data_IF_445966908209
#
_entry.id   IF_445966908209
#
_cell.length_a   1.000
_cell.length_b   1.000
_cell.length_c   1.000
_cell.angle_alpha   90.00
_cell.angle_beta   90.00
_cell.angle_gamma   90.00
#
_symmetry.space_group_name_H-M   'P 1'
#
loop_
_entity.id
_entity.type
_entity.pdbx_description
1 polymer ?
#
# COMPACT_ATOMS: atom_id res chain seq x y z
N UNK A 1 -2.01 -3.18 11.34
CA UNK A 1 -1.52 -2.72 9.81
C UNK A 1 -2.95 -1.30 9.94
N UNK A 2 -2.55 -0.32 10.22
CA UNK A 2 -2.57 1.18 9.47
C UNK A 2 -2.24 1.06 7.97
N UNK A 3 -2.76 1.61 7.63
CA UNK A 3 -2.70 1.96 5.79
C UNK A 3 -2.64 0.63 5.12
N UNK A 4 -3.16 -0.32 5.58
CA UNK A 4 -2.82 -1.23 4.66
C UNK A 4 -3.87 -1.06 3.11
N UNK A 5 -5.25 -0.85 3.67
CA UNK A 5 -5.93 -0.56 1.92
C UNK A 5 -5.03 0.53 1.41
N UNK A 6 -4.59 1.51 1.59
CA UNK A 6 -4.33 2.79 1.03
C UNK A 6 -2.53 2.03 0.61
N UNK A 7 -1.64 1.28 0.89
CA UNK A 7 -0.92 1.16 0.18
C UNK A 7 -1.26 -0.07 -0.82
N UNK A 8 -1.70 -0.67 -0.45
CA UNK A 8 -1.99 -1.96 -1.34
C UNK A 8 -3.10 -1.03 -3.27
N UNK A 9 -3.70 -0.37 -2.78
CA UNK A 9 -4.14 0.83 -3.53
C UNK A 9 -3.35 1.74 -4.20
N UNK A 10 -2.19 2.28 -3.66
CA UNK A 10 -1.23 3.03 -4.12
C UNK A 10 -0.22 1.85 -5.28
N UNK A 11 0.18 0.68 -4.56
CA UNK A 11 0.46 -0.30 -5.45
C UNK A 11 -0.05 -0.89 -6.59
N UNK A 12 -1.54 -1.36 -6.30
CA UNK A 12 -2.59 -1.60 -7.32
C UNK A 12 -2.54 -0.77 -8.61
N UNK A 13 -2.72 0.84 -8.20
CA UNK A 13 -2.97 1.79 -9.17
C UNK A 13 -1.65 2.01 -10.47
N UNK A 14 -0.71 1.77 -9.28
CA UNK A 14 0.93 2.09 -9.77
C UNK A 14 1.00 1.10 -10.96
N UNK A 15 0.52 -0.21 -10.57
CA UNK A 15 0.96 -1.30 -11.48
C UNK A 15 -0.12 -1.35 -12.62
N UNK A 16 -1.66 -0.44 -12.51
CA UNK A 16 -2.47 -0.28 -13.95
C UNK A 16 -1.70 1.01 -14.44
N UNK A 17 -1.03 1.41 -14.34
CA UNK A 17 -0.42 2.66 -14.81
C UNK A 17 0.98 2.22 -15.47
N UNK A 18 1.82 1.27 -14.84
CA UNK A 18 2.71 1.03 -15.22
C UNK A 18 2.78 -0.32 -16.26
N UNK A 19 1.24 -1.23 -16.82
CA UNK A 19 1.08 -1.80 -17.73
C UNK A 19 0.19 -1.01 -18.48
N UNK A 20 -0.08 0.08 -18.52
CA UNK A 20 -0.65 1.30 -19.41
C UNK A 20 0.50 1.95 -19.90
N UNK A 21 1.43 2.07 -19.67
CA UNK A 21 2.46 2.79 -19.92
C UNK A 21 3.29 2.29 -21.23
N UNK A 22 3.56 2.96 -21.82
CA UNK A 22 4.83 2.14 -23.20
C UNK A 22 6.32 2.39 -22.43
N UNK A 23 6.55 3.26 -21.52
CA UNK A 23 8.00 3.48 -21.25
C UNK A 23 8.59 2.02 -19.90
N UNK A 24 7.76 1.66 -19.43
CA UNK A 24 8.11 0.50 -18.76
C UNK A 24 8.49 -0.72 -19.30
N UNK A 25 9.25 -1.53 -19.12
CA UNK A 25 9.49 -2.98 -19.86
C UNK A 25 9.21 -3.89 -19.49
N UNK A 26 8.80 -4.46 -20.61
CA UNK A 26 8.33 -5.71 -20.96
C UNK A 26 7.81 -6.74 -19.39
N UNK A 27 9.36 -6.75 -18.56
CA UNK A 27 9.85 -7.78 -17.70
C UNK A 27 9.14 -7.48 -16.27
N UNK A 28 8.33 -6.00 -16.44
CA UNK A 28 7.68 -5.89 -15.09
C UNK A 28 6.14 -5.44 -15.81
N UNK A 29 6.10 -5.29 -16.87
CA UNK A 29 4.78 -6.15 -17.46
C UNK A 29 4.36 -7.54 -16.91
N UNK A 30 5.35 -8.03 -17.42
CA UNK A 30 4.88 -9.86 -17.18
C UNK A 30 4.88 -9.66 -15.63
N UNK A 31 5.19 -9.25 -14.75
CA UNK A 31 5.28 -9.75 -13.01
C UNK A 31 4.03 -8.80 -12.87
N UNK A 32 3.56 -8.10 -12.86
CA UNK A 32 2.38 -7.53 -13.05
C UNK A 32 1.25 -8.09 -13.59
N UNK A 33 1.31 -8.59 -14.49
CA UNK A 33 0.33 -9.39 -15.35
C UNK A 33 0.13 -10.85 -14.45
N UNK A 34 1.44 -11.29 -14.52
CA UNK A 34 1.13 -12.91 -13.67
C UNK A 34 1.24 -13.07 -11.97
N UNK A 35 1.64 -12.16 -11.43
CA UNK A 35 1.84 -12.26 -10.25
C UNK A 35 1.72 -10.96 -9.65
N UNK A 36 0.14 -10.37 -9.42
CA UNK A 36 -0.23 -9.24 -8.99
C UNK A 36 -0.44 -9.26 -7.20
N UNK A 37 -0.68 -10.52 -7.06
CA UNK A 37 -1.06 -11.15 -5.66
C UNK A 37 0.36 -10.76 -4.72
N UNK A 38 1.82 -11.11 -5.30
CA UNK A 38 3.05 -11.29 -4.77
C UNK A 38 3.48 -9.96 -4.72
N UNK A 39 3.13 -9.16 -5.50
CA UNK A 39 3.06 -7.75 -5.46
C UNK A 39 1.89 -6.73 -4.11
N UNK A 40 0.92 -7.24 -4.26
CA UNK A 40 -0.25 -6.59 -2.88
C UNK A 40 0.79 -7.35 -1.71
N UNK A 41 1.33 -8.46 -1.74
CA UNK A 41 1.80 -9.21 -0.06
C UNK A 41 2.63 -8.13 0.18
N UNK A 42 3.72 -7.87 -1.01
CA UNK A 42 4.93 -7.12 -0.50
C UNK A 42 4.63 -5.83 -0.64
N UNK A 43 3.79 -5.10 -0.84
CA UNK A 43 3.05 -3.71 -0.97
C UNK A 43 2.43 -3.47 1.24
N UNK A 44 3.02 -4.05 1.80
CA UNK A 44 2.18 -4.40 2.84
C UNK A 44 3.85 -4.66 3.80
N UNK A 45 5.09 -5.03 3.15
CA UNK A 45 6.38 -5.48 3.81
C UNK A 45 6.80 -4.03 4.13
N UNK A 46 7.02 -3.97 5.53
CA UNK A 46 8.12 -2.73 6.42
C UNK A 46 9.84 -3.18 6.03
N UNK A 47 10.63 -1.93 5.74
CA UNK A 47 11.73 -2.28 6.24
C UNK A 47 12.78 -3.15 4.89
N UNK A 48 12.87 -2.48 3.41
CA UNK A 48 13.58 -2.93 2.64
C UNK A 48 14.42 -2.03 2.07
N UNK A 49 14.66 -0.65 2.23
CA UNK A 49 15.08 -0.36 1.27
C UNK A 49 16.43 -0.61 0.77
N UNK A 50 16.93 -0.55 1.84
CA UNK A 50 18.67 -0.54 1.25
C UNK A 50 18.87 -2.47 0.79
N UNK A 51 17.94 -3.12 0.41
CA UNK A 51 17.93 -4.50 0.13
C UNK A 51 17.35 -4.62 -1.53
N UNK A 52 16.64 -3.76 -1.79
CA UNK A 52 15.60 -3.61 -2.81
C UNK A 52 16.62 -3.01 -4.23
N UNK A 53 17.65 -2.66 -4.03
CA UNK A 53 18.60 -2.50 -5.54
C UNK A 53 19.41 -3.50 -5.94
N UNK A 54 20.03 -4.35 -4.76
CA UNK A 54 21.00 -5.59 -4.70
C UNK A 54 19.58 -6.60 -4.97
N UNK A 55 18.64 -6.85 -4.68
CA UNK A 55 17.93 -7.77 -5.00
C UNK A 55 17.28 -7.49 -6.53
N UNK A 56 16.86 -6.25 -6.97
CA UNK A 56 16.79 -5.93 -8.49
C UNK A 56 18.35 -6.41 -9.70
N UNK A 57 19.58 -5.65 -9.19
CA UNK A 57 20.52 -6.53 -10.07
C UNK A 57 20.50 -8.11 -10.21
N UNK A 58 20.02 -8.70 -9.00
CA UNK A 58 20.15 -10.06 -9.06
C UNK A 58 19.11 -10.26 -10.14
N UNK A 59 18.38 -10.47 -9.75
CA UNK A 59 16.92 -10.18 -10.69
C UNK A 59 17.10 -10.50 -11.98
N UNK A 60 17.76 -8.92 -12.21
CA UNK A 60 18.06 -8.25 -13.59
C UNK A 60 19.12 -9.61 -14.27
N UNK A 61 19.91 -9.86 -13.77
CA UNK A 61 20.65 -10.45 -14.23
C UNK A 61 20.60 -11.91 -14.78
N UNK A 62 19.96 -12.62 -14.00
CA UNK A 62 19.27 -13.45 -13.69
C UNK A 62 17.80 -13.78 -15.08
N UNK A 63 16.96 -12.74 -15.28
CA UNK A 63 16.20 -12.64 -16.08
C UNK A 63 16.41 -13.47 -17.30
N UNK A 64 17.18 -13.22 -18.47
CA UNK A 64 17.27 -13.83 -19.40
C UNK A 64 17.48 -15.42 -19.31
N UNK A 65 17.85 -15.86 -18.51
CA UNK A 65 17.97 -17.42 -18.09
C UNK A 65 16.83 -18.08 -17.24
N UNK A 66 16.21 -17.20 -17.14
CA UNK A 66 15.15 -18.02 -16.06
C UNK A 66 14.48 -19.10 -16.28
N UNK A 67 13.90 -19.83 -15.57
CA UNK A 67 13.12 -21.25 -16.00
C UNK A 67 11.86 -20.87 -14.50
N UNK A 68 10.89 -21.69 -14.95
CA UNK A 68 9.92 -22.13 -14.22
C UNK A 68 10.46 -22.30 -12.66
N UNK A 69 10.07 -21.93 -11.65
CA UNK A 69 10.10 -22.58 -10.51
C UNK A 69 11.14 -21.61 -9.57
N UNK A 70 11.96 -20.93 -10.39
CA UNK A 70 13.49 -20.65 -9.69
C UNK A 70 13.27 -18.76 -9.07
N UNK A 71 11.86 -18.87 -9.21
CA UNK A 71 11.59 -17.39 -8.04
C UNK A 71 11.55 -16.15 -8.65
N UNK A 72 12.29 -16.30 -9.57
CA UNK A 72 12.71 -15.02 -10.19
C UNK A 72 11.69 -13.94 -10.74
N UNK A 73 10.58 -14.84 -11.30
CA UNK A 73 9.25 -13.46 -11.61
C UNK A 73 8.90 -13.12 -10.52
N UNK A 74 8.29 -13.73 -9.31
CA UNK A 74 7.96 -13.86 -8.24
C UNK A 74 8.72 -12.83 -7.38
N UNK A 75 9.88 -12.84 -7.22
CA UNK A 75 10.98 -11.75 -6.82
C UNK A 75 10.89 -10.83 -7.70
N UNK A 76 10.88 -10.67 -8.83
CA UNK A 76 10.80 -9.00 -9.28
C UNK A 76 9.44 -8.95 -9.25
N UNK A 77 8.15 -8.97 -8.81
CA UNK A 77 6.70 -8.84 -8.53
C UNK A 77 6.73 -8.32 -7.29
N UNK A 78 7.83 -9.23 -6.15
CA UNK A 78 7.82 -8.80 -5.12
C UNK A 78 8.54 -7.36 -4.75
N UNK A 79 9.48 -7.08 -5.03
CA UNK A 79 10.18 -5.89 -5.47
C UNK A 79 9.25 -4.86 -5.89
N UNK A 80 8.50 -4.85 -7.45
CA UNK A 80 7.73 -3.60 -7.76
C UNK A 80 6.72 -3.51 -6.37
N UNK A 81 5.96 -4.35 -5.68
CA UNK A 81 4.98 -3.97 -4.95
C UNK A 81 5.72 -3.44 -3.51
N UNK A 82 6.91 -3.79 -3.56
CA UNK A 82 7.40 -3.03 -2.06
C UNK A 82 8.08 -1.43 -2.98
N UNK A 83 8.57 -1.26 -3.93
CA UNK A 83 8.67 0.17 -4.78
C UNK A 83 7.07 0.82 -4.51
N UNK A 84 6.56 0.36 -4.58
CA UNK A 84 4.77 1.15 -4.85
C UNK A 84 4.89 1.35 -2.78
N UNK A 85 4.97 -0.17 -2.32
CA UNK A 85 4.78 0.30 -0.55
C UNK A 85 5.94 1.82 -0.01
N UNK A 86 6.99 1.62 -0.58
CA UNK A 86 7.84 2.69 -0.31
C UNK A 86 7.62 3.97 -0.83
N UNK A 87 6.80 4.15 -1.92
CA UNK A 87 6.39 5.43 -2.78
C UNK A 87 5.39 6.04 -2.03
N UNK A 88 4.40 5.29 -1.54
CA UNK A 88 2.74 5.20 -0.41
C UNK A 88 3.60 5.68 1.12
N UNK A 89 4.47 4.72 1.85
CA UNK A 89 5.19 5.10 2.93
C UNK A 89 5.54 6.75 3.03
N UNK A 90 6.64 7.21 2.14
CA UNK A 90 6.72 8.73 1.91
C UNK A 90 6.33 9.67 1.68
N UNK A 91 5.23 9.29 1.23
CA UNK A 91 3.74 10.44 0.87
C UNK A 91 3.48 10.49 1.95
N UNK A 92 2.80 9.36 2.57
CA UNK A 92 1.94 9.68 3.96
C UNK A 92 2.20 9.67 5.03
N UNK A 93 3.62 8.99 5.66
CA UNK A 93 4.17 8.73 6.75
C UNK A 93 4.60 10.38 7.68
N UNK A 94 4.80 11.54 6.47
CA UNK A 94 4.50 13.00 6.95
C UNK A 94 3.38 13.48 6.75
N UNK A 95 2.55 13.10 6.24
CA UNK A 95 1.07 13.72 6.32
C UNK A 95 0.38 13.31 7.46
N UNK A 96 0.59 11.80 7.91
CA UNK A 96 0.05 11.37 9.02
C UNK A 96 0.61 12.40 10.45
N UNK A 97 1.69 12.59 10.44
CA UNK A 97 2.49 13.45 11.38
C UNK A 97 2.41 14.92 11.54
N UNK A 98 1.87 15.25 10.58
CA UNK A 98 1.50 16.98 10.40
C UNK A 98 0.17 16.66 11.16
N UNK A 99 -0.63 15.43 10.46
CA UNK A 99 -2.42 15.71 11.03
C UNK A 99 -2.54 15.57 11.93
N UNK A 100 -2.15 14.57 12.55
CA UNK A 100 -1.56 13.95 14.34
C UNK A 100 -0.67 13.78 14.89
N UNK A 101 -0.35 15.06 14.91
CA UNK A 101 1.25 14.77 15.65
C UNK A 101 0.95 14.40 17.29
N UNK A 102 -0.25 14.29 18.02
CA UNK A 102 -0.31 14.16 18.96
C UNK A 102 -0.22 11.99 19.17
N UNK A 103 -0.30 11.63 18.31
CA UNK A 103 -0.49 10.20 17.94
C UNK A 103 1.39 9.68 17.87
N UNK A 104 1.83 10.38 17.49
CA UNK A 104 3.13 10.22 16.68
C UNK A 104 4.85 11.22 17.21
N UNK A 105 4.10 11.55 18.12
CA UNK A 105 5.27 12.61 19.27
C UNK A 105 5.19 11.57 20.75
N UNK A 106 3.99 10.87 20.96
CA UNK A 106 4.61 9.84 22.13
C UNK A 106 5.96 8.56 22.00
N UNK A 107 6.49 8.38 22.93
CA UNK A 107 7.32 7.25 23.21
C UNK A 107 6.49 6.56 23.06
N UNK A 108 6.82 5.15 22.19
CA UNK A 108 5.95 3.86 22.24
C UNK A 108 6.43 2.93 21.37
N UNK A 109 6.44 1.98 21.28
CA UNK A 109 6.42 1.21 20.92
C UNK A 109 5.76 0.48 19.44
N UNK A 110 5.70 -0.33 18.58
CA UNK A 110 4.91 -0.66 17.09
C UNK A 110 3.99 -1.37 17.75
N UNK A 111 3.14 -1.60 18.97
CA UNK A 111 2.12 -2.13 19.39
C UNK A 111 1.05 -1.06 19.43
N UNK A 112 0.76 0.17 19.14
CA UNK A 112 0.02 1.38 18.91
C UNK A 112 -1.40 0.84 17.80
N UNK A 113 -2.48 0.97 18.18
CA UNK A 113 -3.63 1.37 16.92
C UNK A 113 -3.00 2.15 16.18
N UNK A 114 -3.65 2.06 15.04
CA UNK A 114 -4.14 2.50 13.95
C UNK A 114 -4.24 4.01 14.68
N UNK A 115 -3.69 5.18 13.99
CA UNK A 115 -3.90 6.67 13.73
C UNK A 115 -5.41 6.64 13.63
N UNK A 116 -6.27 7.91 14.04
CA UNK A 116 -7.30 8.37 13.34
C UNK A 116 -7.18 8.79 11.90
N UNK A 117 -6.24 9.36 11.50
CA UNK A 117 -5.57 10.08 9.77
C UNK A 117 -5.65 8.55 9.20
N UNK A 118 -4.87 7.41 9.52
CA UNK A 118 -5.01 6.34 8.54
C UNK A 118 -6.13 5.54 8.66
N UNK A 119 -6.49 5.25 9.41
CA UNK A 119 -8.08 4.67 9.69
C UNK A 119 -9.09 5.33 8.77
N UNK A 120 -9.10 6.64 8.48
CA UNK A 120 -9.80 7.68 7.79
C UNK A 120 -9.24 7.36 5.91
N UNK A 121 -7.97 7.18 5.69
CA UNK A 121 -7.68 7.44 4.35
C UNK A 121 -8.14 5.34 4.05
N UNK A 122 -7.77 4.73 4.54
CA UNK A 122 -8.04 3.63 4.52
C UNK A 122 -9.26 3.08 3.90
N UNK A 123 -10.39 3.43 5.10
CA UNK A 123 -12.14 3.64 4.83
C UNK A 123 -12.13 4.37 2.99
N UNK A 124 -11.56 5.30 2.84
CA UNK A 124 -11.98 6.63 1.65
C UNK A 124 -11.55 5.96 0.56
N UNK A 125 -10.05 5.71 0.71
CA UNK A 125 -9.75 4.60 -0.14
C UNK A 125 -10.66 3.17 -0.67
N UNK A 126 -10.71 2.23 0.35
CA UNK A 126 -12.00 1.45 0.15
C UNK A 126 -13.10 1.79 -0.26
N UNK A 127 -13.40 2.81 -0.16
CA UNK A 127 -14.75 2.92 -0.82
C UNK A 127 -14.43 3.82 -2.55
N UNK A 128 -13.82 4.65 -2.51
CA UNK A 128 -13.06 5.07 -3.79
C UNK A 128 -12.31 3.72 -5.01
N UNK A 129 -11.34 3.18 -4.35
CA UNK A 129 -10.72 2.91 -5.25
C UNK A 129 -11.31 1.36 -5.47
N UNK A 130 -11.92 0.36 -4.37
CA UNK A 130 -12.34 -0.65 -4.48
C UNK A 130 -13.82 -0.91 -4.46
N UNK A 131 -14.95 0.25 -4.75
CA UNK A 131 -16.50 0.27 -4.59
C UNK A 131 -16.78 -0.40 -3.72
N UNK A 132 -15.98 -0.23 -2.55
CA UNK A 132 -16.39 -0.38 -0.90
C UNK A 132 -16.58 -1.65 -1.22
N UNK A 133 -15.34 -2.83 -1.53
CA UNK A 133 -15.05 -3.91 -1.53
C UNK A 133 -16.25 -4.52 -2.57
N UNK A 134 -16.65 -4.09 -3.81
CA UNK A 134 -17.04 -4.74 -4.93
C UNK A 134 -15.99 -5.41 -6.01
N UNK A 135 -14.49 -4.54 -5.78
CA UNK A 135 -13.43 -4.61 -6.48
C UNK A 135 -12.58 -5.48 -5.67
N UNK A 136 -11.81 -6.19 -6.29
CA UNK A 136 -10.43 -7.08 -5.77
C UNK A 136 -9.59 -6.33 -5.37
N UNK A 137 -9.20 -6.54 -4.19
CA UNK A 137 -8.69 -7.80 -3.79
C UNK A 137 -9.72 -8.11 -2.46
N UNK A 138 -10.08 -7.26 -2.12
CA UNK A 138 -11.50 -6.49 -0.95
C UNK A 138 -13.15 -7.11 -0.99
N UNK A 139 -13.44 -7.70 -0.05
CA UNK A 139 -15.03 -8.10 -0.30
C UNK A 139 -15.83 -6.95 0.25
N UNK A 140 -17.09 -6.84 -0.04
CA UNK A 140 -18.10 -5.65 0.89
C UNK A 140 -17.97 -6.11 2.00
N UNK A 141 -17.84 -7.80 2.58
CA UNK A 141 -17.56 -7.59 4.19
C UNK A 141 -16.44 -6.85 4.99
N UNK A 142 -15.19 -6.69 4.47
CA UNK A 142 -14.00 -6.07 4.86
C UNK A 142 -14.28 -5.22 5.73
N UNK A 143 -14.78 -4.45 5.66
CA UNK A 143 -14.89 -3.39 6.84
C UNK A 143 -16.35 -3.51 7.18
N UNK A 144 -17.12 -4.32 7.09
CA UNK A 144 -18.72 -4.93 7.34
C UNK A 144 -18.84 -4.75 9.21
N UNK A 145 -19.64 -3.82 9.32
CA UNK A 145 -20.47 -4.54 11.31
C UNK A 145 -20.38 -5.98 11.46
N UNK A 146 -19.47 -6.41 12.00
CA UNK A 146 -20.02 -8.20 12.36
C UNK A 146 -20.43 -8.87 11.00
N UNK A 147 -20.36 -8.79 9.71
CA UNK A 147 -20.35 -9.52 8.81
C UNK A 147 -21.47 -9.54 8.58
N UNK A 148 -22.48 -8.21 8.54
CA UNK A 148 -24.08 -8.67 8.39
C UNK A 148 -23.97 -8.62 6.58
N UNK A 149 -23.55 -8.03 6.24
CA UNK A 149 -23.44 -8.33 4.59
C UNK A 149 -22.90 -9.55 4.11
N UNK A 150 -22.20 -10.13 4.68
CA UNK A 150 -21.43 -11.49 4.19
C UNK A 150 -22.49 -12.30 4.15
N UNK A 151 -22.52 -13.30 2.61
CA UNK A 151 -23.93 -14.61 2.27
C UNK A 151 -23.73 -15.63 4.05
N UNK A 152 -22.79 -15.54 4.29
CA UNK A 152 -22.60 -16.74 5.58
C UNK A 152 -23.24 -16.04 6.64
N UNK A 153 -23.89 -14.55 7.09
CA UNK A 153 -24.24 -13.91 8.65
C UNK A 153 -25.72 -14.88 8.49
N UNK A 154 -26.36 -15.35 7.64
CA UNK A 154 -27.46 -15.73 7.81
C UNK A 154 -27.59 -17.14 8.67
N UNK A 155 -26.73 -17.43 8.43
CA UNK A 155 -26.14 -19.39 8.91
C UNK A 155 -25.27 -19.38 9.96
N UNK A 156 -24.64 -18.60 10.55
CA UNK A 156 -23.45 -18.04 11.12
C UNK A 156 -23.47 -17.19 11.84
N UNK A 157 -24.29 -16.89 13.18
CA UNK A 157 -24.08 -15.74 13.83
C UNK A 157 -22.42 -14.95 14.31
N UNK A 158 -22.34 -14.26 13.61
CA UNK A 158 -20.55 -13.81 13.89
C UNK A 158 -20.45 -13.81 15.41
N UNK A 159 -21.15 -13.38 16.58
CA UNK A 159 -20.90 -12.94 17.91
C UNK A 159 -21.05 -14.75 18.13
N UNK A 160 -21.50 -15.65 17.56
CA UNK A 160 -20.93 -16.91 18.04
C UNK A 160 -20.02 -17.64 17.49
N UNK A 161 -19.96 -17.51 16.20
CA UNK A 161 -18.67 -17.84 15.82
C UNK A 161 -17.52 -17.59 16.52
N UNK A 162 -17.29 -16.25 16.84
CA UNK A 162 -16.04 -15.66 17.50
C UNK A 162 -15.59 -16.07 19.01
N UNK A 163 -16.77 -15.91 19.72
CA UNK A 163 -16.56 -17.10 20.84
C UNK A 163 -16.08 -18.53 20.49
N UNK A 164 -16.51 -18.83 19.70
CA UNK A 164 -16.13 -20.73 19.57
C UNK A 164 -14.51 -20.85 19.14
N UNK A 165 -14.28 -20.00 18.00
CA UNK A 165 -12.89 -19.64 17.48
C UNK A 165 -11.69 -18.98 18.09
N UNK A 166 -12.26 -18.12 19.49
CA UNK A 166 -11.45 -17.33 19.84
C UNK A 166 -10.74 -18.27 21.02
N UNK A 167 -11.20 -20.03 21.46
CA UNK A 167 -10.38 -20.78 22.16
C UNK A 167 -9.68 -21.67 21.71
N UNK A 168 -10.34 -21.71 20.07
CA UNK A 168 -9.85 -22.32 19.10
C UNK A 168 -8.04 -22.02 18.74
N UNK A 169 -7.93 -20.77 18.48
CA UNK A 169 -7.19 -19.90 18.47
C UNK A 169 -6.14 -19.39 19.38
N UNK A 170 -6.87 -19.30 20.90
CA UNK A 170 -5.93 -19.22 21.89
C UNK A 170 -4.96 -20.29 22.31
N UNK A 171 -5.77 -21.63 22.24
CA UNK A 171 -5.22 -22.87 22.00
C UNK A 171 -4.27 -23.35 21.17
N UNK A 172 -4.09 -23.09 20.27
CA UNK A 172 -3.91 -22.93 18.98
C UNK A 172 -1.89 -22.19 19.22
N UNK A 173 -2.33 -21.19 19.46
CA UNK A 173 -1.51 -20.04 20.17
C UNK A 173 -0.71 -20.41 21.38
N UNK A 174 -1.50 -20.97 22.57
CA UNK A 174 -0.42 -21.37 23.29
C UNK A 174 0.79 -22.75 22.97
N UNK A 175 -0.30 -23.47 22.05
CA UNK A 175 0.59 -24.96 21.69
C UNK A 175 1.85 -24.44 20.71
N UNK A 176 1.94 -22.82 20.18
CA UNK A 176 2.83 -22.39 19.30
C UNK A 176 4.30 -21.88 20.36
N UNK A 177 3.76 -22.19 21.88
CA UNK A 177 4.93 -21.81 22.60
C UNK A 177 6.07 -22.63 22.30
N UNK A 178 6.74 -22.58 21.54
CA UNK A 178 8.35 -23.26 21.54
C UNK A 178 9.36 -22.15 22.17
N UNK A 179 10.04 -22.00 23.20
CA UNK A 179 11.07 -21.59 23.93
C UNK A 179 11.62 -20.80 23.12
N UNK A 180 12.07 -19.67 23.66
CA UNK A 180 12.35 -18.24 23.02
C UNK A 180 11.54 -17.32 21.42
N UNK A 181 10.29 -16.68 22.11
CA UNK A 181 9.73 -16.18 20.99
C UNK A 181 11.12 -15.18 20.19
N UNK A 182 11.38 -15.22 19.10
CA UNK A 182 12.52 -14.01 18.56
C UNK A 182 11.65 -12.62 19.06
N UNK A 183 12.50 -12.04 19.47
CA UNK A 183 12.54 -10.93 20.50
C UNK A 183 12.21 -9.65 19.00
N UNK A 184 11.42 -10.03 18.46
CA UNK A 184 10.92 -8.52 17.49
C UNK A 184 10.01 -9.62 16.41
N UNK A 185 8.70 -10.25 16.62
CA UNK A 185 7.63 -10.08 15.84
C UNK A 185 6.88 -9.21 15.65
N UNK A 186 6.46 -8.49 14.38
CA UNK A 186 5.65 -7.87 14.25
C UNK A 186 4.29 -7.92 14.62
N UNK A 187 4.05 -7.11 15.95
CA UNK A 187 2.38 -7.44 16.75
C UNK A 187 1.51 -6.46 15.90
N UNK A 188 0.99 -7.39 15.01
CA UNK A 188 -0.33 -6.83 13.94
C UNK A 188 -1.59 -6.28 15.14
N UNK A 189 -1.85 -5.15 15.28
CA UNK A 189 -2.75 -4.66 15.96
C UNK A 189 -3.73 -3.94 14.77
N UNK A 190 -4.72 -4.73 15.01
CA UNK A 190 -5.68 -3.84 13.40
C UNK A 190 -7.52 -4.08 14.71
N UNK A 191 -8.15 -3.03 14.59
CA UNK A 191 -9.24 -2.25 15.38
C UNK A 191 -10.23 -2.61 13.99
N UNK A 192 -11.11 -3.63 13.74
CA UNK A 192 -12.06 -4.02 12.82
C UNK A 192 -12.74 -2.72 13.09
N UNK A 193 -13.27 -3.32 14.49
CA UNK A 193 -14.54 -2.36 14.74
C UNK A 193 -14.30 -0.92 14.50
N UNK A 194 -13.23 -0.02 14.68
CA UNK A 194 -13.35 1.07 14.54
C UNK A 194 -12.89 1.32 12.89
N UNK A 195 -12.19 0.68 12.33
CA UNK A 195 -12.69 0.90 10.74
C UNK A 195 -14.20 0.57 10.35
N UNK A 196 -14.78 -0.60 10.70
CA UNK A 196 -16.38 -0.33 10.35
C UNK A 196 -17.34 0.77 11.00
N UNK A 197 -16.60 1.30 12.04
CA UNK A 197 -17.36 2.38 12.40
C UNK A 197 -17.24 3.69 11.42
N UNK A 198 -15.66 3.91 11.14
CA UNK A 198 -15.45 5.29 10.41
C UNK A 198 -16.13 4.92 8.55
N UNK A 199 -16.40 3.58 8.44
CA UNK A 199 -16.56 3.51 7.00
C UNK A 199 -18.45 3.65 7.11
N UNK A 200 -18.80 2.89 7.71
CA UNK A 200 -20.48 3.38 8.49
C UNK A 200 -21.08 4.65 8.73
N UNK A 201 -20.16 5.01 9.66
CA UNK A 201 -20.62 5.86 10.59
C UNK A 201 -19.53 6.95 10.57
N UNK A 202 -18.74 7.61 9.56
CA UNK A 202 -18.02 8.81 9.90
C UNK A 202 -18.26 9.75 10.45
N UNK A 203 -16.81 10.08 12.09
CA UNK A 203 -17.33 11.18 12.31
C UNK A 203 -16.69 12.42 11.06
N UNK A 204 -17.42 13.60 11.19
CA UNK A 204 -18.16 14.81 10.10
C UNK A 204 -16.43 15.45 10.21
N UNK A 205 -16.15 16.04 11.38
CA UNK A 205 -14.81 16.33 11.87
C UNK A 205 -13.47 16.16 11.46
N UNK A 206 -13.26 14.52 11.62
CA UNK A 206 -12.39 13.81 11.20
C UNK A 206 -12.12 13.48 10.01
N UNK A 207 -13.52 13.64 8.99
CA UNK A 207 -13.32 13.17 7.68
C UNK A 207 -13.20 14.73 6.71
N UNK A 208 -13.36 15.95 7.82
CA UNK A 208 -12.87 17.07 7.10
C UNK A 208 -11.44 17.37 7.49
N UNK A 209 -11.10 16.93 8.54
CA UNK A 209 -9.93 17.28 9.21
C UNK A 209 -8.87 16.29 8.22
N UNK A 210 -8.94 15.05 7.67
CA UNK A 210 -8.29 13.59 7.42
C UNK A 210 -8.15 14.10 6.27
N UNK A 211 -9.11 14.17 5.72
CA UNK A 211 -10.21 13.66 3.93
C UNK A 211 -10.28 15.37 3.62
N UNK A 212 -11.16 15.84 3.46
CA UNK A 212 -11.08 17.20 2.99
C UNK A 212 -10.17 18.64 2.79
N UNK A 213 -9.89 18.63 4.04
CA UNK A 213 -8.85 19.60 3.62
C UNK A 213 -7.19 19.65 3.29
N UNK A 214 -6.99 18.45 3.77
CA UNK A 214 -5.80 18.29 3.47
C UNK A 214 -5.74 17.69 1.97
N UNK A 215 -6.99 17.67 1.43
CA UNK A 215 -7.42 16.89 -0.40
C UNK A 215 -6.10 15.70 0.09
N UNK A 216 -6.94 14.98 0.42
CA UNK A 216 -6.34 13.67 0.10
C UNK A 216 -6.45 13.12 -0.52
N UNK A 217 -7.80 12.54 -1.54
CA UNK A 217 -8.20 12.37 -2.80
C UNK A 217 -9.41 12.81 -3.24
N UNK A 218 -9.00 13.04 -4.44
CA UNK A 218 -9.54 13.73 -5.47
C UNK A 218 -10.01 12.91 -6.78
N UNK A 219 -11.33 12.64 -7.00
CA UNK A 219 -11.32 11.96 -8.38
C UNK A 219 -11.16 12.35 -9.79
N UNK A 220 -11.36 13.67 -9.45
CA UNK A 220 -11.05 14.53 -10.86
C UNK A 220 -9.54 14.74 -11.44
N UNK A 221 -8.54 14.36 -9.93
CA UNK A 221 -7.09 14.30 -10.50
C UNK A 221 -7.02 13.62 -11.54
N UNK A 222 -6.55 13.87 -13.51
CA UNK A 222 -6.19 13.11 -14.18
C UNK A 222 -5.30 11.71 -14.18
N UNK A 223 -4.45 11.75 -12.69
CA UNK A 223 -4.13 10.48 -12.93
C UNK A 223 -4.62 9.03 -12.13
N UNK A 224 -5.63 9.80 -11.26
CA UNK A 224 -6.40 8.88 -10.59
C UNK A 224 -8.03 8.28 -11.66
N UNK A 225 -8.21 9.49 -12.18
CA UNK A 225 -9.16 9.61 -13.17
C UNK A 225 -8.52 8.56 -14.47
N UNK A 226 -7.62 8.27 -14.72
CA UNK A 226 -6.60 7.13 -15.54
C UNK A 226 -7.04 6.02 -15.60
N UNK A 227 -6.37 5.87 -13.64
CA UNK A 227 -6.10 4.57 -13.52
C UNK A 227 -7.59 3.95 -12.72
N UNK A 228 -8.80 4.83 -12.65
CA UNK A 228 -9.84 4.16 -12.49
C UNK A 228 -10.57 4.09 -13.84
N UNK A 229 -9.82 4.61 -15.23
CA UNK A 229 -10.57 4.40 -16.07
C UNK A 229 -10.22 2.41 -16.50
N UNK A 230 -9.05 2.58 -16.23
CA UNK A 230 -8.02 1.55 -16.39
C UNK A 230 -8.61 0.34 -15.44
N UNK A 231 -8.81 0.16 -14.18
CA UNK A 231 -9.37 -0.40 -13.68
C UNK A 231 -11.15 -0.93 -14.07
N UNK A 232 -11.63 -0.33 -14.81
CA UNK A 232 -13.11 -0.47 -15.56
C UNK A 232 -13.19 -0.84 -16.74
N UNK A 233 -11.61 -1.60 -17.80
CA UNK A 233 -11.27 -1.90 -18.75
C UNK A 233 -11.76 -0.91 -20.29
N UNK A 234 -11.36 0.55 -19.66
CA UNK A 234 -12.22 1.49 -20.66
C UNK A 234 -10.72 2.62 -20.30
N UNK A 235 -9.65 2.41 -20.73
CA UNK A 235 -8.88 3.65 -20.30
C UNK A 235 -9.20 4.75 -21.31
N UNK A 236 -9.27 5.80 -20.68
CA UNK A 236 -10.04 7.26 -20.49
C UNK A 236 -8.74 7.94 -21.94
N UNK A 237 -8.95 7.80 -23.31
CA UNK A 237 -7.89 8.34 -24.19
C UNK A 237 -7.71 10.24 -24.28
N UNK A 238 -8.42 10.57 -23.42
CA UNK A 238 -8.45 12.13 -23.31
C UNK A 238 -7.69 12.29 -22.23
N UNK A 239 -6.77 11.61 -21.47
CA UNK A 239 -5.65 11.42 -19.87
C UNK A 239 -4.65 11.24 -21.17
N UNK A 240 -3.38 11.45 -21.36
CA UNK A 240 -2.18 11.23 -21.74
C UNK A 240 -1.66 10.89 -19.95
N UNK A 241 -1.17 9.99 -19.69
CA UNK A 241 -0.35 9.59 -18.59
C UNK A 241 0.73 10.37 -18.32
N UNK A 242 1.82 10.69 -19.42
CA UNK A 242 2.67 11.74 -18.74
C UNK A 242 2.37 13.26 -17.96
N UNK A 243 1.50 13.64 -18.79
CA UNK A 243 0.60 14.64 -18.66
C UNK A 243 0.37 14.83 -17.32
N UNK A 244 -0.49 13.60 -16.69
CA UNK A 244 -1.12 13.34 -15.77
C UNK A 244 -0.46 13.09 -14.22
N UNK A 245 1.03 12.52 -14.91
CA UNK A 245 1.83 12.36 -13.71
C UNK A 245 2.69 13.82 -13.52
N UNK A 246 2.66 14.11 -14.51
CA UNK A 246 3.68 15.59 -14.09
C UNK A 246 2.79 16.76 -13.21
N UNK A 247 1.15 16.49 -13.56
CA UNK A 247 0.29 17.16 -12.57
C UNK A 247 0.08 17.06 -11.81
N UNK A 248 0.23 15.90 -10.95
CA UNK A 248 0.10 14.93 -9.89
C UNK A 248 0.97 15.62 -8.61
N UNK A 249 2.23 16.25 -8.75
CA UNK A 249 2.82 16.57 -7.22
C UNK A 249 2.15 18.01 -7.29
N UNK A 250 1.19 18.55 -7.44
CA UNK A 250 0.40 19.61 -7.33
C UNK A 250 -1.33 19.43 -7.06
N UNK A 251 -2.08 18.54 -6.74
CA UNK A 251 -2.66 17.26 -6.58
C UNK A 251 -3.20 16.80 -5.53
N UNK A 252 -3.73 16.19 -5.54
CA UNK A 252 -4.25 15.35 -4.06
C UNK A 252 -3.30 14.60 -3.34
N UNK A 253 -3.54 14.10 -1.96
CA UNK A 253 -2.11 13.30 -1.71
C UNK A 253 -2.15 11.87 -2.56
N UNK A 254 -3.08 11.48 -2.44
CA UNK A 254 -3.03 10.43 -3.47
C UNK A 254 -2.58 10.37 -4.98
N UNK A 255 -2.89 11.22 -5.06
CA UNK A 255 -2.50 11.97 -6.86
C UNK A 255 -0.82 11.88 -6.48
N UNK A 256 -0.55 12.56 -5.68
CA UNK A 256 1.57 12.76 -5.40
C UNK A 256 1.76 10.87 -5.13
N UNK A 257 1.10 10.11 -4.27
CA UNK A 257 1.45 8.99 -3.85
C UNK A 257 1.83 8.01 -5.37
N UNK A 258 0.79 8.10 -6.13
CA UNK A 258 0.74 7.79 -7.73
C UNK A 258 2.08 7.90 -8.65
N UNK A 259 1.76 9.11 -8.76
CA UNK A 259 2.95 9.92 -8.85
C UNK A 259 4.63 9.30 -8.67
N UNK A 260 4.68 9.04 -7.38
CA UNK A 260 6.15 8.44 -6.75
C UNK A 260 6.21 7.10 -7.14
N UNK A 261 4.88 6.28 -6.89
CA UNK A 261 5.53 4.85 -7.28
C UNK A 261 4.98 5.05 -8.60
N UNK A 262 4.80 5.26 -9.74
CA UNK A 262 5.01 5.21 -11.22
C UNK A 262 6.85 5.56 -11.48
N UNK A 263 7.32 6.90 -11.01
CA UNK A 263 8.33 7.29 -10.76
C UNK A 263 9.37 6.29 -10.70
N UNK A 264 8.95 5.86 -9.11
CA UNK A 264 9.66 4.26 -9.07
C UNK A 264 9.85 3.70 -9.80
N UNK A 265 8.65 2.80 -10.18
CA UNK A 265 8.83 1.55 -11.33
C UNK A 265 9.34 2.12 -12.77
N UNK A 266 9.04 3.26 -13.04
CA UNK A 266 10.33 3.93 -14.78
C UNK A 266 11.48 3.66 -14.22
N UNK A 267 12.17 4.32 -12.80
CA UNK A 267 13.56 3.99 -12.44
C UNK A 267 14.03 2.78 -12.45
N UNK A 268 13.05 2.00 -11.70
CA UNK A 268 13.68 0.43 -11.82
C UNK A 268 13.61 -0.35 -12.94
N UNK A 269 12.79 0.24 -13.89
CA UNK A 269 12.71 -0.22 -15.28
C UNK A 269 13.69 -0.03 -16.19
N UNK A 270 14.00 1.37 -16.21
CA UNK A 270 14.81 1.80 -16.66
C UNK A 270 16.80 1.32 -16.28
N UNK A 271 16.96 1.18 -14.53
CA UNK A 271 17.77 0.49 -14.35
C UNK A 271 17.80 -1.03 -14.70
N UNK A 272 16.86 -1.93 -14.77
CA UNK A 272 16.63 -3.29 -15.57
C UNK A 272 16.81 -3.05 -16.88
N UNK A 273 16.40 -2.37 -17.71
CA UNK A 273 17.40 -2.24 -19.12
C UNK A 273 18.44 -1.77 -19.54
N UNK A 274 19.05 -1.54 -18.16
CA UNK A 274 20.55 -0.89 -18.08
C UNK A 274 20.82 1.19 -18.68
N UNK A 275 19.71 1.42 -19.20
CA UNK A 275 19.64 3.14 -19.19
C UNK A 275 20.33 4.13 -18.51
N UNK A 276 20.18 3.46 -17.30
CA UNK A 276 20.83 3.90 -15.66
C UNK A 276 21.38 3.06 -14.56
N UNK A 277 22.30 3.54 -14.13
CA UNK A 277 22.73 2.97 -13.59
C UNK A 277 22.59 2.99 -11.70
N UNK A 278 23.31 2.29 -11.34
CA UNK A 278 22.78 1.58 -9.73
C UNK A 278 22.42 3.36 -8.87
N UNK A 279 23.56 3.85 -8.57
CA UNK A 279 23.91 4.89 -8.42
C UNK A 279 22.74 5.88 -9.10
N UNK A 280 22.07 6.14 -9.78
CA UNK A 280 20.92 7.02 -10.73
C UNK A 280 20.10 5.76 -10.03
N UNK A 281 19.78 4.79 -10.03
CA UNK A 281 18.57 4.42 -9.28
C UNK A 281 18.00 4.47 -7.84
N UNK A 282 18.96 4.45 -7.23
CA UNK A 282 19.12 5.14 -5.07
C UNK A 282 18.85 6.32 -5.67
N UNK A 283 19.25 7.23 -6.63
CA UNK A 283 18.93 8.53 -6.01
C UNK A 283 18.11 9.00 -6.45
N UNK A 284 16.86 8.24 -7.34
CA UNK A 284 15.46 8.41 -8.08
C UNK A 284 14.71 7.55 -7.05
N UNK A 285 15.18 6.67 -6.80
CA UNK A 285 14.05 5.48 -5.74
C UNK A 285 14.09 6.51 -4.47
N UNK A 286 14.84 7.48 -4.09
CA UNK A 286 15.11 8.14 -2.61
C UNK A 286 15.41 6.70 -1.69
N UNK A 287 16.95 6.20 -1.91
CA UNK A 287 16.90 5.30 -1.25
C UNK A 287 17.98 5.49 -0.20
N UNK A 288 17.59 4.99 0.85
CA UNK A 288 18.48 5.66 1.93
C UNK A 288 18.27 6.82 2.81
N UNK A 289 17.34 7.41 1.92
CA UNK A 289 16.18 8.41 2.87
C UNK A 289 15.36 8.39 3.82
N UNK A 290 15.24 9.16 4.85
CA UNK A 290 14.58 9.01 5.60
C UNK A 290 13.08 8.80 5.38
N UNK A 291 11.68 8.11 5.45
CA UNK A 291 10.03 8.37 5.02
C UNK A 291 9.61 9.62 5.69
N UNK A 292 10.39 9.76 6.73
CA UNK A 292 9.88 10.99 7.53
C UNK A 292 10.91 12.50 7.74
N UNK A 293 11.34 13.23 7.41
CA UNK A 293 11.96 14.75 7.40
C UNK A 293 12.32 14.91 8.86
N UNK A 294 13.83 14.81 9.33
CA UNK A 294 13.74 15.33 10.95
C UNK A 294 13.48 15.71 11.40
N UNK A 295 12.62 17.14 10.90
CA UNK A 295 11.72 18.33 11.55
C UNK A 295 10.46 17.68 12.06
N UNK A 296 10.06 16.33 11.65
CA UNK A 296 8.91 15.93 12.09
C UNK A 296 9.08 14.29 12.67
N UNK A 297 10.79 13.96 13.06
CA UNK A 297 10.78 12.62 13.48
C UNK A 297 11.16 13.11 15.21
N UNK A 298 10.33 13.63 16.48
CA UNK A 298 11.10 13.60 17.84
C UNK A 298 11.92 12.57 17.66
N UNK A 299 12.36 11.56 17.33
CA UNK A 299 13.67 10.67 17.74
C UNK A 299 14.89 11.33 17.14
N UNK A 300 14.97 11.96 16.08
CA UNK A 300 15.81 12.57 15.11
C UNK A 300 16.23 13.86 15.82
N UNK A 301 15.73 14.48 16.68
CA UNK A 301 16.09 15.88 17.57
C UNK A 301 16.65 16.06 18.74
N UNK A 302 17.69 14.51 18.61
CA UNK A 302 19.11 14.46 19.38
C UNK A 302 20.47 14.66 19.08
#
# INVERSE_FOLDING_TARGET
MSEHITHTAVMDDGARLALHSSAICEPFKTAFSKRLDIARFSAMTRSGDNFTVRLLRDVREKWPSRREGDMTLEKLAFLLGWRCHLAADRTFKPVYRILQPEHYLLPGDDSRPPSDVTVYHDVTVFREVYASGRLEPFTASSLDYRLETHPASRALPASKLERLLTSLWQEALLGIQSSKAPARFQRVVLDVQRYARAFHSPNPDLLRRYIVEPNFYDPNDPVIALARSIQKGAPRKDIVLEDAIAAAPRQSQYAQALERAYRYLLAASDYFVRKIDEKELERLCDVGKPHVPAALDPRRRK
#
